data_IF_597140581614
#
_entry.id   IF_597140581614
#
_cell.length_a   1.000
_cell.length_b   1.000
_cell.length_c   1.000
_cell.angle_alpha   90.00
_cell.angle_beta   90.00
_cell.angle_gamma   90.00
#
_symmetry.space_group_name_H-M   'P 1'
#
loop_
_entity.id
_entity.type
_entity.pdbx_description
1 polymer ?
#
# COMPACT_ATOMS: atom_id res chain seq x y z
N UNK A 1 39.29 28.15 -5.10
CA UNK A 1 38.24 27.80 -6.56
C UNK A 1 37.52 26.59 -5.92
N UNK A 2 36.69 26.69 -4.98
CA UNK A 2 35.94 25.24 -4.28
C UNK A 2 34.89 24.80 -5.45
N UNK A 3 34.72 24.32 -6.23
CA UNK A 3 33.50 24.42 -6.97
C UNK A 3 32.45 24.11 -6.45
N UNK A 4 31.40 24.59 -7.43
CA UNK A 4 30.01 24.94 -6.66
C UNK A 4 29.10 23.48 -6.75
N UNK A 5 29.12 23.10 -5.73
CA UNK A 5 28.32 22.16 -5.57
C UNK A 5 26.76 22.28 -5.65
N UNK A 6 26.31 22.55 -6.73
CA UNK A 6 24.60 22.86 -7.19
C UNK A 6 23.99 22.18 -6.25
N UNK A 7 23.59 22.59 -5.26
CA UNK A 7 21.88 22.36 -4.72
C UNK A 7 21.40 21.80 -5.68
N UNK A 8 21.44 21.32 -6.47
CA UNK A 8 20.30 20.61 -7.63
C UNK A 8 20.05 19.38 -7.47
N UNK A 9 18.44 19.18 -6.75
CA UNK A 9 18.12 17.58 -6.47
C UNK A 9 19.21 16.67 -5.52
N UNK A 10 18.51 17.13 -4.09
CA UNK A 10 19.00 16.95 -2.78
C UNK A 10 17.96 15.34 -3.32
N UNK A 11 18.06 14.51 -3.35
CA UNK A 11 17.08 13.16 -4.16
C UNK A 11 16.52 12.96 -2.44
N UNK A 12 16.72 13.47 -1.25
CA UNK A 12 15.73 13.11 0.19
C UNK A 12 14.90 14.28 0.28
N UNK A 13 15.21 15.30 -0.40
CA UNK A 13 13.53 16.63 -0.12
C UNK A 13 12.21 16.45 -1.17
N UNK A 14 12.81 15.55 -2.54
CA UNK A 14 11.26 14.95 -2.76
C UNK A 14 10.81 14.21 -1.77
N UNK A 15 10.09 14.47 -0.80
CA UNK A 15 9.26 13.94 0.11
C UNK A 15 7.98 13.26 -0.80
N UNK A 16 7.65 12.59 -1.26
CA UNK A 16 6.22 12.07 -2.28
C UNK A 16 5.59 11.49 -0.95
N UNK A 17 4.26 11.55 -1.65
CA UNK A 17 2.88 11.58 -0.52
C UNK A 17 2.82 10.13 -0.42
N UNK A 18 3.61 9.26 -0.77
CA UNK A 18 4.27 7.65 -0.52
C UNK A 18 5.21 7.31 0.74
N UNK A 19 6.12 8.28 0.49
CA UNK A 19 7.13 8.36 1.85
C UNK A 19 6.54 9.13 2.66
N UNK A 20 5.89 9.57 2.77
CA UNK A 20 4.50 10.00 4.59
C UNK A 20 3.91 9.36 5.10
N UNK A 21 3.85 8.03 4.17
CA UNK A 21 3.05 6.96 5.21
C UNK A 21 3.63 6.65 6.39
N UNK A 22 2.72 6.05 6.75
CA UNK A 22 3.52 5.24 8.59
C UNK A 22 4.35 3.69 7.39
N UNK A 23 5.55 4.12 8.04
CA UNK A 23 6.37 3.12 7.90
C UNK A 23 5.94 1.98 8.70
N UNK A 24 5.02 1.65 9.39
CA UNK A 24 4.72 0.73 10.08
C UNK A 24 3.43 0.18 9.63
N UNK A 25 2.63 0.83 8.68
CA UNK A 25 1.84 -0.12 7.90
C UNK A 25 2.30 0.36 6.37
N UNK A 26 0.92 -0.67 5.36
CA UNK A 26 0.93 -0.49 4.55
C UNK A 26 0.46 0.48 3.48
N UNK A 27 1.29 1.35 2.57
CA UNK A 27 0.60 2.07 1.95
C UNK A 27 -0.88 1.83 1.15
N UNK A 28 -1.73 2.35 1.03
CA UNK A 28 -2.37 2.05 0.08
C UNK A 28 -3.21 3.58 -0.81
N UNK A 29 -2.80 3.20 -2.07
CA UNK A 29 -2.76 4.58 -2.88
C UNK A 29 -4.38 4.80 -3.42
N UNK A 30 -5.09 5.74 -2.89
CA UNK A 30 -5.82 6.01 -4.45
C UNK A 30 -6.00 6.47 -5.61
N UNK A 31 -6.01 5.94 -6.55
CA UNK A 31 -6.46 5.96 -7.67
C UNK A 31 -7.16 6.53 -8.41
N UNK A 32 -8.54 5.45 -8.12
CA UNK A 32 -9.66 6.45 -8.64
C UNK A 32 -10.09 6.84 -7.59
N UNK A 33 -10.72 8.64 -7.82
CA UNK A 33 -11.23 9.55 -7.21
C UNK A 33 -12.86 9.86 -7.44
N UNK A 34 -13.25 9.04 -8.29
CA UNK A 34 -14.80 9.78 -9.08
C UNK A 34 -15.78 9.31 -8.11
N UNK A 35 -15.67 7.98 -7.26
CA UNK A 35 -16.52 7.57 -6.05
C UNK A 35 -15.87 7.75 -4.60
N UNK A 36 -16.14 8.47 -3.99
CA UNK A 36 -16.17 8.66 -2.47
C UNK A 36 -16.82 8.06 -1.70
N UNK A 37 -18.25 7.35 -2.43
CA UNK A 37 -18.91 6.72 -1.35
C UNK A 37 -18.63 5.04 -1.91
N UNK A 38 -18.27 4.91 -2.35
CA UNK A 38 -17.18 3.12 -2.51
C UNK A 38 -16.07 3.16 -2.26
N UNK A 39 -15.41 4.57 -2.41
CA UNK A 39 -14.00 4.23 -1.47
C UNK A 39 -14.60 4.25 0.00
N UNK A 40 -15.29 4.87 0.87
CA UNK A 40 -15.51 4.90 2.18
C UNK A 40 -15.81 3.58 2.17
N UNK A 41 -16.66 2.99 1.60
CA UNK A 41 -17.19 1.33 1.94
C UNK A 41 -16.23 0.57 1.72
N UNK A 42 -14.85 0.25 0.91
CA UNK A 42 -13.97 -0.06 1.08
C UNK A 42 -13.32 -0.02 2.63
N UNK A 43 -12.71 1.01 2.95
CA UNK A 43 -12.23 1.63 4.46
C UNK A 43 -12.96 0.64 5.37
N UNK A 44 -14.44 0.67 5.52
CA UNK A 44 -15.45 0.25 6.24
C UNK A 44 -14.88 -1.61 6.32
N UNK A 45 -14.70 -1.93 5.12
CA UNK A 45 -14.65 -3.44 4.65
C UNK A 45 -13.24 -3.77 5.22
N UNK A 46 -12.60 -2.93 5.06
CA UNK A 46 -10.86 -3.02 5.86
C UNK A 46 -10.71 -2.87 7.06
N UNK A 47 -11.64 -2.02 8.02
CA UNK A 47 -11.88 -2.49 9.30
C UNK A 47 -12.34 -3.87 10.13
N UNK A 48 -12.83 -4.72 8.79
CA UNK A 48 -13.65 -5.55 9.58
C UNK A 48 -12.13 -6.83 9.92
N UNK A 49 -12.09 -7.54 11.12
CA UNK A 49 -11.19 -7.63 11.42
C UNK A 49 -11.63 -9.73 10.48
N UNK A 50 -10.36 -10.45 10.89
CA UNK A 50 -10.23 -11.60 10.18
C UNK A 50 -10.81 -12.45 11.42
N UNK A 51 -10.55 -13.72 10.85
CA UNK A 51 -11.26 -15.06 11.63
C UNK A 51 -10.21 -14.84 13.15
N UNK A 52 -9.29 -14.48 13.34
CA UNK A 52 -8.20 -14.46 14.36
C UNK A 52 -8.51 -12.62 15.00
N UNK A 53 -9.19 -12.06 14.54
CA UNK A 53 -9.66 -10.67 15.16
C UNK A 53 -8.58 -10.13 14.68
N UNK A 54 -7.70 -9.98 14.01
CA UNK A 54 -6.53 -9.47 13.39
C UNK A 54 -7.31 -8.22 12.19
N UNK A 55 -6.80 -6.96 12.34
CA UNK A 55 -6.88 -5.46 11.48
C UNK A 55 -5.78 -5.26 10.48
N UNK A 56 -5.76 -5.32 9.07
CA UNK A 56 -4.28 -4.92 8.77
C UNK A 56 -4.26 -3.13 8.59
N UNK A 57 -3.12 -3.12 9.27
CA UNK A 57 -2.54 -1.22 9.51
C UNK A 57 -2.24 -0.89 8.22
N UNK A 58 -2.87 0.13 7.33
CA UNK A 58 -3.26 0.28 6.34
C UNK A 58 -2.83 2.07 6.78
N UNK A 59 -2.00 2.68 5.60
CA UNK A 59 -1.79 4.24 5.55
C UNK A 59 -2.36 4.66 4.56
N UNK A 60 -3.15 5.50 4.56
CA UNK A 60 -3.62 6.33 3.48
C UNK A 60 -2.69 7.23 2.62
N UNK A 61 -3.00 7.23 1.47
CA UNK A 61 -2.18 8.07 0.37
C UNK A 61 -3.11 8.25 -0.22
N UNK A 62 -4.07 9.65 -0.13
CA UNK A 62 -4.36 10.72 -0.67
C UNK A 62 -4.15 11.69 -1.45
N UNK A 63 -3.05 11.45 -2.77
CA UNK A 63 -2.62 12.78 -3.60
C UNK A 63 -3.01 12.98 -4.63
N UNK A 64 -3.60 13.96 -4.98
CA UNK A 64 -4.31 14.80 -6.30
C UNK A 64 -3.28 14.10 -7.68
N UNK A 65 -1.91 13.92 -7.13
CA UNK A 65 -1.05 13.91 -8.21
C UNK A 65 -1.03 12.12 -9.06
N UNK A 66 -1.43 11.50 -7.78
CA UNK A 66 -2.14 9.74 -8.03
C UNK A 66 -3.19 9.60 -8.92
N UNK A 67 -4.10 10.78 -9.06
CA UNK A 67 -5.62 10.53 -10.06
C UNK A 67 -5.26 9.76 -10.86
N UNK A 68 -5.46 8.66 -11.72
CA UNK A 68 -5.26 7.42 -13.08
C UNK A 68 -3.93 7.31 -12.99
N UNK A 69 -3.41 7.17 -12.00
CA UNK A 69 -1.86 6.46 -11.70
C UNK A 69 -2.05 5.11 -12.66
N UNK A 70 -0.60 5.17 -13.24
CA UNK A 70 -0.43 3.74 -13.81
C UNK A 70 0.45 2.83 -12.69
N UNK A 71 0.79 1.61 -12.33
CA UNK A 71 1.48 0.88 -12.15
C UNK A 71 3.13 1.52 -12.18
N UNK A 72 3.51 1.69 -13.69
CA UNK A 72 4.60 2.17 -13.77
C UNK A 72 5.03 3.22 -12.98
N UNK A 73 3.86 4.40 -13.16
CA UNK A 73 4.10 5.74 -12.36
C UNK A 73 4.39 5.41 -10.86
N UNK A 74 3.60 5.10 -10.75
CA UNK A 74 3.32 4.66 -8.78
C UNK A 74 4.74 4.12 -8.55
N UNK A 75 5.73 2.97 -8.67
CA UNK A 75 6.53 1.87 -8.89
C UNK A 75 8.02 2.82 -9.43
N UNK A 76 7.78 4.21 -10.38
CA UNK A 76 9.12 4.85 -10.83
C UNK A 76 9.08 5.65 -9.28
N UNK A 77 8.15 6.40 -8.58
CA UNK A 77 8.01 7.00 -7.56
C UNK A 77 8.73 6.49 -6.19
N UNK A 78 8.40 4.87 -6.29
CA UNK A 78 9.25 4.14 -5.05
C UNK A 78 10.49 5.23 -4.60
N UNK A 79 10.96 5.57 -3.58
CA UNK A 79 11.75 5.97 -3.07
C UNK A 79 12.80 5.06 -2.02
N UNK A 80 14.10 5.26 -2.31
CA UNK A 80 14.67 3.74 -1.92
C UNK A 80 15.69 4.50 -1.18
N UNK A 81 16.03 4.01 0.22
CA UNK A 81 17.06 4.38 1.29
C UNK A 81 18.29 4.23 0.52
N UNK A 82 19.14 5.00 1.44
CA UNK A 82 20.82 5.01 1.15
C UNK A 82 21.40 3.32 0.81
N UNK A 83 20.71 2.50 0.90
CA UNK A 83 21.08 0.86 0.33
C UNK A 83 20.25 0.47 -0.85
N UNK A 84 19.88 1.78 -1.52
CA UNK A 84 18.83 0.91 -2.48
C UNK A 84 17.62 0.28 -2.38
N UNK A 85 17.29 0.21 -0.53
CA UNK A 85 16.21 -0.71 -0.65
C UNK A 85 14.99 0.34 -0.53
N UNK A 86 14.03 -0.24 -1.26
CA UNK A 86 12.65 0.72 -1.12
C UNK A 86 11.80 0.64 0.03
N UNK A 87 11.41 1.72 0.45
CA UNK A 87 11.29 2.38 1.93
C UNK A 87 10.00 1.08 2.29
N UNK A 88 9.04 0.69 1.43
CA UNK A 88 8.02 -0.08 1.48
C UNK A 88 8.17 -1.38 0.55
N UNK A 89 8.18 -2.83 1.02
CA UNK A 89 8.21 -3.48 0.13
C UNK A 89 7.13 -3.75 -0.38
N UNK A 90 5.94 -3.91 -0.16
CA UNK A 90 4.28 -3.51 -0.90
C UNK A 90 3.48 -2.12 -1.00
N UNK A 91 2.94 -2.28 -2.22
CA UNK A 91 1.81 -0.78 -1.74
C UNK A 91 0.38 -1.47 -2.52
N UNK A 92 -0.37 -0.96 -1.78
CA UNK A 92 -1.69 -0.94 -1.95
C UNK A 92 -2.18 -0.19 -2.93
N UNK A 93 -2.83 -0.50 -4.28
CA UNK A 93 -3.67 0.79 -5.04
C UNK A 93 -5.37 0.75 -5.03
N UNK A 94 -6.36 1.36 -4.70
CA UNK A 94 -7.68 1.67 -4.48
C UNK A 94 -7.84 2.41 -6.35
N UNK A 95 -8.12 1.29 -7.31
CA UNK A 95 -8.27 1.74 -9.10
C UNK A 95 -9.77 1.84 -9.26
N UNK A 96 -9.98 1.45 -10.15
CA UNK A 96 -11.28 1.93 -10.24
C UNK A 96 -11.99 0.45 -10.82
N UNK A 97 -11.22 -0.73 -10.86
CA UNK A 97 -12.00 -1.90 -10.64
C UNK A 97 -11.98 -2.38 -9.39
N UNK A 98 -11.01 -2.03 -8.19
CA UNK A 98 -11.01 -2.49 -7.05
C UNK A 98 -12.75 -1.59 -6.30
N UNK A 99 -12.80 -0.32 -6.81
CA UNK A 99 -13.71 0.30 -6.45
C UNK A 99 -15.62 -0.24 -6.64
N UNK A 100 -15.41 -0.71 -7.83
CA UNK A 100 -16.72 -1.38 -8.72
C UNK A 100 -16.98 -2.63 -8.71
N UNK A 101 -15.78 -3.76 -8.10
CA UNK A 101 -16.26 -5.02 -7.94
C UNK A 101 -16.50 -5.18 -5.82
N UNK A 102 -17.41 -5.66 -6.01
CA UNK A 102 -18.64 -5.59 -4.58
C UNK A 102 -17.20 -6.30 -3.27
N UNK A 103 -16.53 -7.59 -3.74
CA UNK A 103 -15.08 -7.77 -2.76
C UNK A 103 -14.22 -7.00 -2.95
N UNK A 104 -13.83 -5.69 -3.49
CA UNK A 104 -12.83 -4.31 -3.57
C UNK A 104 -11.18 -5.13 -4.06
N UNK A 105 -11.18 -5.83 -4.92
CA UNK A 105 -9.64 -6.44 -5.25
C UNK A 105 -8.44 -4.97 -5.50
N UNK A 106 -8.27 -4.61 -4.23
CA UNK A 106 -6.97 -4.05 -4.14
C UNK A 106 -5.99 -4.80 -4.76
N UNK A 107 -5.34 -3.77 -6.11
CA UNK A 107 -4.22 -4.20 -6.34
C UNK A 107 -2.60 -4.26 -5.40
N UNK A 108 -2.02 -5.02 -5.42
CA UNK A 108 -1.48 -5.21 -4.42
C UNK A 108 0.47 -5.42 -5.38
N UNK A 109 1.16 -4.54 -4.92
CA UNK A 109 2.24 -4.45 -6.17
C UNK A 109 3.45 -4.41 -5.25
N UNK A 110 4.62 -5.38 -5.76
CA UNK A 110 5.56 -6.10 -5.51
C UNK A 110 6.63 -4.66 -5.27
N UNK A 111 7.57 -4.13 -4.63
CA UNK A 111 8.01 -2.92 -5.14
C UNK A 111 9.69 -3.17 -4.89
N UNK A 112 10.31 -4.57 -4.27
CA UNK A 112 11.23 -5.67 -3.60
C UNK A 112 12.16 -5.37 -5.50
N UNK A 113 11.30 -5.49 -6.60
CA UNK A 113 11.54 -6.57 -7.73
C UNK A 113 12.07 -7.57 -7.72
N UNK A 114 11.96 -8.37 -6.82
CA UNK A 114 12.56 -10.10 -6.75
C UNK A 114 12.17 -10.57 -7.82
N UNK A 115 12.52 -11.74 -8.22
CA UNK A 115 11.86 -12.71 -9.59
C UNK A 115 10.57 -13.41 -9.10
N UNK A 116 9.62 -13.39 -9.58
CA UNK A 116 8.41 -13.66 -10.10
C UNK A 116 7.17 -12.38 -9.97
N UNK A 117 5.92 -12.50 -9.61
CA UNK A 117 5.03 -11.56 -9.94
C UNK A 117 5.06 -10.47 -9.08
N UNK A 118 5.05 -9.62 -10.59
CA UNK A 118 5.36 -8.10 -10.01
C UNK A 118 3.97 -7.10 -9.09
N UNK A 119 2.65 -7.95 -9.51
CA UNK A 119 1.31 -7.65 -9.25
C UNK A 119 0.23 -8.14 -9.11
N UNK A 120 -0.88 -8.50 -8.08
CA UNK A 120 -1.84 -8.99 -8.39
C UNK A 120 -2.61 -8.37 -7.34
N UNK A 121 -4.23 -9.09 -7.66
CA UNK A 121 -5.00 -8.46 -7.17
C UNK A 121 -5.64 -9.56 -6.12
N UNK A 122 -5.69 -8.44 -4.22
CA UNK A 122 -5.88 -8.90 -3.63
C UNK A 122 -7.58 -9.15 -3.21
N UNK A 123 -8.84 -9.60 -2.76
CA UNK A 123 -9.57 -9.25 -2.25
C UNK A 123 -9.80 -8.07 -0.61
N UNK A 124 -10.28 -7.44 -0.50
CA UNK A 124 -10.22 -6.93 0.68
C UNK A 124 -10.74 -7.30 2.19
N UNK A 125 -11.57 -8.36 1.81
CA UNK A 125 -11.56 -9.54 3.28
C UNK A 125 -10.27 -9.97 3.51
N UNK A 126 -9.21 -10.09 2.84
CA UNK A 126 -8.06 -11.42 2.52
C UNK A 126 -6.70 -10.60 3.12
N UNK A 127 -6.93 -9.09 3.17
CA UNK A 127 -5.67 -8.21 3.33
C UNK A 127 -5.32 -8.21 4.73
N UNK A 128 -5.78 -8.59 5.66
CA UNK A 128 -5.93 -8.76 7.46
C UNK A 128 -4.36 -9.94 7.42
N UNK A 129 -4.38 -11.10 6.62
CA UNK A 129 -4.24 -12.43 6.70
C UNK A 129 -2.66 -11.77 5.67
N UNK A 130 -2.86 -11.42 4.76
CA UNK A 130 -1.55 -10.93 3.98
C UNK A 130 -0.28 -10.05 4.48
N UNK A 131 -1.50 -9.26 4.78
CA UNK A 131 -0.21 -8.53 5.72
C UNK A 131 0.38 -8.88 7.20
N UNK A 132 -0.67 -9.76 7.71
CA UNK A 132 0.24 -10.28 8.92
C UNK A 132 1.56 -11.69 8.69
N UNK A 133 0.69 -11.58 7.47
CA UNK A 133 2.42 -12.69 6.68
C UNK A 133 3.28 -12.25 6.34
N UNK A 134 2.93 -10.70 5.33
CA UNK A 134 4.07 -10.23 4.69
C UNK A 134 4.95 -9.44 5.95
N UNK A 135 4.55 -9.03 6.98
CA UNK A 135 5.13 -8.08 8.25
C UNK A 135 6.13 -9.28 8.56
N UNK A 136 5.65 -10.85 8.87
CA UNK A 136 7.11 -11.59 9.73
C UNK A 136 7.92 -12.21 8.81
N UNK A 137 7.26 -12.17 7.23
CA UNK A 137 8.42 -12.63 6.48
C UNK A 137 7.63 -14.54 6.27
N UNK A 138 6.34 -15.14 6.47
CA UNK A 138 5.90 -16.28 6.85
C UNK A 138 6.02 -16.73 5.08
N UNK A 139 5.35 -16.03 4.36
CA UNK A 139 5.21 -16.49 2.76
C UNK A 139 5.59 -15.43 1.78
N UNK A 140 5.83 -15.81 0.63
CA UNK A 140 6.62 -14.88 0.07
C UNK A 140 5.46 -13.88 -1.31
N UNK A 141 5.67 -12.85 -1.50
CA UNK A 141 4.73 -12.49 -2.92
C UNK A 141 3.79 -12.78 -3.64
N UNK A 142 5.48 -13.63 -4.08
CA UNK A 142 5.19 -14.57 -5.46
C UNK A 142 3.97 -15.94 -5.00
N UNK A 143 4.54 -16.36 -4.12
CA UNK A 143 3.23 -17.54 -3.52
C UNK A 143 1.92 -17.32 -3.18
N UNK A 144 1.55 -16.07 -2.84
CA UNK A 144 0.36 -15.21 -2.49
C UNK A 144 -0.33 -15.04 -4.32
N UNK A 145 0.73 -14.54 -4.94
CA UNK A 145 0.14 -14.30 -6.98
C UNK A 145 -0.38 -15.61 -7.50
N UNK A 146 0.52 -16.80 -7.36
CA UNK A 146 0.35 -18.08 -7.52
C UNK A 146 -1.36 -18.42 -7.32
N UNK A 147 -1.46 -18.02 -6.16
CA UNK A 147 -2.98 -18.75 -5.37
C UNK A 147 -4.37 -17.57 -5.81
N UNK A 148 -3.96 -16.71 -6.56
CA UNK A 148 -4.91 -15.92 -7.29
C UNK A 148 -5.95 -16.68 -8.11
N UNK A 149 -7.17 -16.70 -8.21
CA UNK A 149 -8.00 -16.98 -8.76
C UNK A 149 -7.80 -17.06 -10.60
N UNK A 150 -8.12 -17.36 -11.46
CA UNK A 150 -8.18 -16.87 -13.18
C UNK A 150 -8.63 -15.43 -13.72
N UNK A 151 -9.20 -14.98 -12.74
CA UNK A 151 -9.25 -13.41 -12.86
C UNK A 151 -7.86 -12.75 -12.15
N UNK A 152 -7.14 -13.43 -11.98
CA UNK A 152 -5.93 -12.19 -11.13
C UNK A 152 -6.69 -12.09 -9.49
N UNK A 153 -7.49 -12.49 -9.20
CA UNK A 153 -7.91 -12.29 -7.32
C UNK A 153 -7.73 -13.26 -6.77
N UNK A 154 -6.24 -13.04 -5.53
CA UNK A 154 -6.57 -13.72 -4.35
C UNK A 154 -7.67 -13.66 -3.63
N UNK A 155 -8.76 -14.65 -3.71
CA UNK A 155 -9.91 -14.61 -2.29
C UNK A 155 -9.63 -15.76 -1.26
N UNK A 156 -8.45 -15.77 -1.12
CA UNK A 156 -8.11 -17.31 -0.19
C UNK A 156 -7.51 -18.24 -0.92
N UNK A 157 -6.99 -19.50 -0.21
CA UNK A 157 -6.25 -20.26 -0.27
C UNK A 157 -7.32 -21.65 -0.77
N UNK A 158 -7.39 -22.19 -1.91
CA UNK A 158 -7.97 -23.68 -2.38
C UNK A 158 -7.56 -24.83 -1.95
N UNK A 159 -7.83 -25.98 -1.17
CA UNK A 159 -7.92 -26.94 -0.91
C UNK A 159 -7.53 -27.79 -2.11
N UNK A 160 -6.73 -28.69 -1.88
CA UNK A 160 -6.56 -30.00 -3.07
C UNK A 160 -7.56 -30.31 -3.58
N UNK A 161 -8.80 -30.44 -3.02
CA UNK A 161 -10.29 -30.35 -4.09
C UNK A 161 -10.39 -29.23 -5.03
N UNK A 162 -9.77 -28.23 -4.75
CA UNK A 162 -10.27 -27.17 -5.40
C UNK A 162 -11.12 -25.87 -4.77
N UNK A 163 -11.48 -26.59 -3.61
CA UNK A 163 -12.49 -25.79 -2.76
C UNK A 163 -11.65 -24.79 -1.95
N UNK A 164 -12.74 -23.68 -1.72
CA UNK A 164 -12.14 -22.84 -0.40
C UNK A 164 -11.96 -23.38 0.96
N UNK A 165 -10.63 -23.34 1.25
CA UNK A 165 -10.35 -23.69 2.56
C UNK A 165 -10.94 -22.20 3.34
N UNK A 166 -11.44 -22.76 4.51
CA UNK A 166 -12.09 -22.25 5.40
C UNK A 166 -11.37 -21.09 6.06
N UNK A 167 -11.42 -20.08 6.17
CA UNK A 167 -10.31 -19.11 7.06
C UNK A 167 -10.06 -19.50 8.31
N UNK A 168 -11.22 -20.10 9.55
CA UNK A 168 -10.48 -21.15 10.21
C UNK A 168 -9.40 -22.06 10.22
N UNK A 169 -9.25 -22.65 9.29
CA UNK A 169 -8.64 -23.39 8.91
C UNK A 169 -7.59 -23.54 8.24
N UNK A 170 -6.63 -22.13 7.77
CA UNK A 170 -5.63 -22.26 7.65
C UNK A 170 -4.93 -21.94 8.79
N UNK A 171 -3.22 -22.10 8.55
CA UNK A 171 -2.27 -22.08 9.81
C UNK A 171 -2.53 -20.57 9.78
N UNK A 172 -2.91 -20.21 11.08
CA UNK A 172 -2.98 -19.08 11.82
C UNK A 172 -1.51 -18.44 11.58
N UNK A 173 -1.51 -17.59 11.56
CA UNK A 173 0.06 -16.75 11.70
C UNK A 173 0.56 -16.73 13.04
N UNK A 174 1.78 -17.15 13.27
CA UNK A 174 2.31 -16.98 14.80
C UNK A 174 1.56 -16.14 15.37
N UNK A 175 0.78 -15.88 16.43
CA UNK A 175 0.21 -14.85 16.70
C UNK A 175 1.11 -13.92 17.46
N UNK A 176 1.08 -12.27 16.80
CA UNK A 176 1.62 -11.17 16.73
C UNK A 176 2.23 -11.48 18.43
N UNK A 177 3.01 -11.37 19.13
CA UNK A 177 3.47 -11.14 20.37
C UNK A 177 2.81 -10.02 20.87
N UNK A 178 1.70 -10.10 21.64
CA UNK A 178 1.29 -8.37 22.33
C UNK A 178 2.24 -7.80 22.17
N UNK A 179 2.25 -7.45 20.84
CA UNK A 179 1.82 -5.27 20.56
C UNK A 179 0.51 -5.08 20.87
N UNK A 180 0.71 -4.65 22.26
CA UNK A 180 -0.54 -3.58 22.55
C UNK A 180 -1.12 -2.48 21.70
N UNK A 181 -1.45 -2.71 20.57
CA UNK A 181 -1.20 -1.73 19.31
C UNK A 181 -2.78 -1.43 18.78
N UNK A 182 -3.55 -1.25 19.48
CA UNK A 182 -4.72 -0.61 18.74
C UNK A 182 -4.08 0.40 17.68
N UNK A 183 -4.40 -0.09 16.54
CA UNK A 183 -4.03 1.07 15.27
C UNK A 183 -5.06 1.95 14.78
N UNK A 184 -5.18 3.28 15.26
CA UNK A 184 -5.97 4.27 14.26
C UNK A 184 -5.58 4.70 12.80
N UNK A 185 -6.23 4.37 12.08
CA UNK A 185 -6.15 4.53 10.80
C UNK A 185 -5.79 6.33 11.14
N UNK A 186 -4.90 6.87 11.03
CA UNK A 186 -3.87 8.11 10.64
C UNK A 186 -4.00 8.42 9.05
N UNK A 187 -5.24 9.17 9.06
CA UNK A 187 -5.62 9.62 7.88
C UNK A 187 -5.05 11.15 8.24
N UNK A 188 -3.83 11.35 7.84
CA UNK A 188 -2.90 12.25 8.26
C UNK A 188 -3.85 13.37 6.18
N UNK A 189 -4.51 14.57 6.44
CA UNK A 189 -4.57 15.24 5.30
C UNK A 189 -2.92 16.05 4.97
N UNK A 190 -2.72 15.77 3.85
CA UNK A 190 -1.19 16.71 3.22
C UNK A 190 -1.82 17.75 3.25
N UNK A 191 -1.86 18.81 3.71
CA UNK A 191 -1.66 20.32 3.74
C UNK A 191 -0.83 21.04 2.42
N UNK A 192 -1.25 21.61 1.36
CA UNK A 192 -0.85 21.96 -0.12
C UNK A 192 0.07 22.74 1.16
N UNK A 193 1.24 22.61 0.85
CA UNK A 193 2.65 23.68 1.18
C UNK A 193 2.67 25.21 0.45
N UNK A 194 1.94 26.01 1.28
CA UNK A 194 1.77 27.28 1.06
C UNK A 194 3.14 27.79 0.70
N UNK A 195 3.81 27.94 0.04
CA UNK A 195 4.81 28.66 -0.76
C UNK A 195 4.68 30.34 -0.46
N UNK A 196 4.75 30.94 0.28
CA UNK A 196 4.81 32.51 0.67
C UNK A 196 6.33 33.20 0.13
N UNK A 197 6.47 33.08 -1.12
CA UNK A 197 7.32 34.19 -1.69
C UNK A 197 7.15 35.57 -1.17
N UNK A 198 8.47 35.74 -0.11
CA UNK A 198 8.73 36.77 0.12
C UNK A 198 9.62 37.61 -0.95
N UNK A 199 8.83 38.30 -1.72
CA UNK A 199 9.52 39.54 -2.19
C UNK A 199 10.53 40.32 -1.91
N UNK A 200 12.14 40.42 -1.15
CA UNK A 200 12.66 41.37 -1.09
C UNK A 200 13.07 42.31 -1.93
N UNK A 201 12.33 43.49 -2.69
CA UNK A 201 12.27 43.76 -3.71
C UNK A 201 13.72 44.90 -3.59
N UNK A 202 15.12 44.56 -4.14
CA UNK A 202 16.07 45.71 -4.04
C UNK A 202 15.44 47.17 -4.97
N UNK A 203 15.90 48.18 -4.29
CA UNK A 203 15.95 49.30 -4.59
C UNK A 203 17.07 50.21 -5.14
N UNK A 204 17.21 50.64 -6.17
CA UNK A 204 18.71 51.12 -7.16
C UNK A 204 18.70 52.62 -6.37
#
# INVERSE_FOLDING_TARGET
MYDDISEEDDPFERVTSIMAADQNCMPLVRTFIADDAAFAALLDELRIPDEYGNVAAVSLVEDPRYAAATVESLTAEVVRDYEGQPLFSEVLVADERCLIDPSFPLLALNLLQDAGHQQFRIAASELSAFYANMSIGNMDFDEWAREAGEDGVFRGFRGDDGMPVSRDQRAAPPSCPDAGWSAPIVSTPVEPLSVTLEWTGEQD
#
